data_IF_405643826020
#
_entry.id   IF_405643826020
#
_cell.length_a   1.000
_cell.length_b   1.000
_cell.length_c   1.000
_cell.angle_alpha   90.00
_cell.angle_beta   90.00
_cell.angle_gamma   90.00
#
_symmetry.space_group_name_H-M   'P 1'
#
loop_
_entity.id
_entity.type
_entity.pdbx_description
1 polymer ?
#
# COMPACT_ATOMS: atom_id res chain seq x y z
N UNK A 1 20.79 6.47 20.77
CA UNK A 1 19.98 5.16 21.03
C UNK A 1 19.49 5.03 19.14
N UNK A 2 19.84 4.37 18.23
CA UNK A 2 19.02 4.62 17.11
C UNK A 2 18.00 4.33 16.69
N UNK A 3 16.88 4.93 16.92
CA UNK A 3 15.55 4.42 16.60
C UNK A 3 15.80 3.95 15.03
N UNK A 4 14.39 2.36 15.50
CA UNK A 4 13.99 1.87 13.50
C UNK A 4 13.80 3.12 13.36
N UNK A 5 14.10 3.44 11.89
CA UNK A 5 14.05 4.43 10.64
C UNK A 5 12.41 3.46 9.56
N UNK A 6 12.23 2.25 9.90
CA UNK A 6 11.13 1.73 9.49
C UNK A 6 9.74 1.63 10.38
N UNK A 7 8.73 2.42 9.61
CA UNK A 7 7.20 2.01 10.64
C UNK A 7 6.79 0.58 10.78
N UNK A 8 6.06 0.33 11.22
CA UNK A 8 6.13 -0.93 12.03
C UNK A 8 4.58 -0.78 11.87
N UNK A 9 3.54 -2.03 11.28
CA UNK A 9 2.05 -2.24 11.40
C UNK A 9 1.76 -2.61 12.48
N UNK A 10 0.57 -1.22 12.94
CA UNK A 10 -0.13 -1.63 14.31
C UNK A 10 -1.47 -2.33 13.67
N UNK A 11 -1.65 -3.67 14.47
CA UNK A 11 -2.63 -4.32 13.75
C UNK A 11 -4.37 -3.96 14.22
N UNK A 12 -4.25 -3.08 14.62
CA UNK A 12 -5.75 -2.47 15.18
C UNK A 12 -6.06 -1.76 14.43
N UNK A 13 -5.44 -1.04 13.41
CA UNK A 13 -5.17 -0.20 11.88
C UNK A 13 -6.10 -0.65 10.97
N UNK A 14 -6.12 -1.97 10.86
CA UNK A 14 -7.25 -2.76 9.95
C UNK A 14 -8.17 -2.79 10.11
N UNK A 15 -9.28 -2.09 9.73
CA UNK A 15 -10.51 -1.59 9.85
C UNK A 15 -11.15 -2.77 8.30
N UNK A 16 -11.97 -3.57 9.43
CA UNK A 16 -13.00 -4.18 8.19
C UNK A 16 -13.93 -3.52 8.16
N UNK A 17 -14.85 -2.83 6.46
CA UNK A 17 -15.60 -2.07 6.47
C UNK A 17 -17.26 -3.17 6.35
N UNK A 18 -18.24 -2.41 7.62
CA UNK A 18 -19.30 -2.69 7.12
C UNK A 18 -20.13 -3.33 6.24
N UNK A 19 -20.36 -4.93 5.96
CA UNK A 19 -20.45 -5.45 4.99
C UNK A 19 -20.16 -6.69 4.94
N UNK A 20 -18.44 -6.98 5.11
CA UNK A 20 -17.82 -8.10 5.58
C UNK A 20 -16.75 -7.98 4.04
N UNK A 21 -16.85 -7.01 2.84
CA UNK A 21 -16.92 -7.41 1.64
C UNK A 21 -15.45 -6.59 1.36
N UNK A 22 -14.93 -5.77 2.38
CA UNK A 22 -13.82 -4.92 2.46
C UNK A 22 -12.95 -4.79 3.20
N UNK A 23 -12.18 -4.77 3.21
CA UNK A 23 -11.06 -4.08 4.54
C UNK A 23 -10.08 -2.79 4.00
N UNK A 24 -10.11 -1.76 4.56
CA UNK A 24 -9.19 -0.75 4.49
C UNK A 24 -8.05 -0.95 5.11
N UNK A 25 -7.00 -0.76 4.89
CA UNK A 25 -5.62 -0.54 6.09
C UNK A 25 -4.88 0.28 5.73
N UNK A 26 -5.61 1.73 7.12
CA UNK A 26 -5.06 3.03 6.84
C UNK A 26 -3.83 2.50 6.83
N UNK A 27 -2.44 3.81 6.52
CA UNK A 27 -1.44 4.19 6.70
C UNK A 27 -0.66 3.77 7.94
N UNK A 28 -0.88 3.54 9.07
CA UNK A 28 -0.29 2.84 10.56
C UNK A 28 -0.83 1.58 10.63
N UNK A 29 -1.80 0.94 9.83
CA UNK A 29 -1.88 -0.80 9.59
C UNK A 29 -0.76 -1.15 8.49
N UNK A 30 0.16 -0.64 8.03
CA UNK A 30 1.20 -0.72 7.01
C UNK A 30 2.63 -0.70 7.98
N UNK A 31 3.40 -1.56 7.00
CA UNK A 31 4.95 -1.54 7.08
C UNK A 31 5.73 -0.19 6.13
N UNK A 32 6.03 0.65 6.58
CA UNK A 32 6.46 1.87 5.65
C UNK A 32 7.81 1.97 5.64
N UNK A 33 8.91 1.28 5.09
CA UNK A 33 10.24 1.55 5.10
C UNK A 33 10.84 3.08 4.97
N UNK A 34 11.56 3.24 5.77
CA UNK A 34 11.82 4.59 5.93
C UNK A 34 10.43 5.62 6.79
N UNK A 35 9.47 5.25 7.16
CA UNK A 35 8.35 5.51 7.75
C UNK A 35 8.44 6.39 9.20
N UNK A 36 9.28 5.96 9.83
CA UNK A 36 9.94 6.72 11.24
C UNK A 36 10.89 7.76 10.99
N UNK A 37 11.50 7.86 9.80
CA UNK A 37 11.79 9.18 9.47
C UNK A 37 11.39 10.02 9.22
N UNK A 38 11.21 11.31 9.65
CA UNK A 38 10.61 12.35 9.37
C UNK A 38 10.57 13.32 8.10
N UNK A 39 11.98 13.12 7.75
CA UNK A 39 12.73 13.36 6.37
C UNK A 39 11.92 12.95 4.84
N UNK A 40 11.17 11.69 5.09
CA UNK A 40 11.48 11.02 4.36
C UNK A 40 9.71 10.52 4.10
N UNK A 41 8.82 10.25 5.22
CA UNK A 41 7.62 10.25 5.54
C UNK A 41 6.99 11.07 6.56
N UNK A 42 5.84 11.59 6.20
CA UNK A 42 4.52 12.34 7.60
C UNK A 42 3.87 11.18 7.27
N UNK A 43 3.33 10.37 8.44
CA UNK A 43 2.21 9.60 8.79
C UNK A 43 1.14 10.37 10.06
N UNK A 44 -0.07 10.65 9.51
CA UNK A 44 -0.69 11.12 10.80
C UNK A 44 -1.08 10.03 11.75
N UNK A 45 -1.20 10.78 12.78
CA UNK A 45 -1.32 9.63 14.35
C UNK A 45 -2.72 9.62 14.31
N UNK A 46 -3.64 9.72 13.31
CA UNK A 46 -5.29 9.41 13.70
C UNK A 46 -4.88 8.34 12.80
N UNK A 47 -6.07 7.28 13.73
CA UNK A 47 -6.08 5.74 13.22
C UNK A 47 -6.59 5.75 11.64
N UNK A 48 -7.20 6.68 11.10
CA UNK A 48 -7.81 6.81 9.93
C UNK A 48 -6.87 8.41 9.21
N UNK A 49 -5.69 8.54 9.16
CA UNK A 49 -5.25 9.22 9.33
C UNK A 49 -4.29 8.50 7.61
N UNK A 50 -3.95 9.92 7.59
CA UNK A 50 -2.77 9.35 5.81
C UNK A 50 -1.52 9.43 5.95
N UNK A 51 -1.10 9.42 5.56
CA UNK A 51 0.54 8.94 5.00
C UNK A 51 1.34 9.93 4.00
N UNK A 52 1.81 11.32 3.67
CA UNK A 52 2.55 12.04 2.90
C UNK A 52 3.73 11.50 2.70
N UNK A 53 4.17 10.64 1.69
CA UNK A 53 5.39 10.90 1.09
C UNK A 53 6.19 12.00 0.57
N UNK A 54 7.57 12.23 1.90
CA UNK A 54 8.01 13.71 1.22
C UNK A 54 8.85 13.51 -0.06
N UNK A 55 10.07 12.36 0.20
CA UNK A 55 11.01 12.01 -0.49
C UNK A 55 11.24 10.56 0.00
N UNK A 56 11.69 9.89 -1.03
CA UNK A 56 12.57 8.61 -0.74
C UNK A 56 13.67 7.84 -2.43
N UNK A 57 14.53 7.53 -2.47
CA UNK A 57 14.83 6.86 -3.79
C UNK A 57 14.45 5.32 -3.63
N UNK A 58 14.19 4.85 -2.56
CA UNK A 58 13.21 3.38 -2.33
C UNK A 58 11.75 3.28 -1.85
N UNK A 59 10.97 3.19 -2.48
CA UNK A 59 9.39 3.09 -1.90
C UNK A 59 9.12 1.70 -1.88
N UNK A 60 8.55 1.63 -0.59
CA UNK A 60 8.28 0.12 -0.07
C UNK A 60 7.42 -0.23 1.08
N UNK A 61 6.24 0.14 0.61
CA UNK A 61 5.45 -0.30 1.30
C UNK A 61 4.54 -1.64 1.47
N UNK A 62 4.29 -2.05 2.90
CA UNK A 62 3.79 -3.43 2.62
C UNK A 62 2.67 -4.10 3.95
N UNK A 63 1.74 -4.55 3.55
CA UNK A 63 0.44 -5.04 4.31
C UNK A 63 -0.04 -6.47 4.27
N UNK A 64 -0.46 -6.68 5.39
CA UNK A 64 -0.86 -8.09 5.38
C UNK A 64 -2.94 -8.42 5.96
N UNK A 65 -3.74 -9.28 5.49
CA UNK A 65 -4.81 -9.37 6.14
C UNK A 65 -5.49 -10.74 5.89
N UNK A 66 -5.60 -11.47 7.17
CA UNK A 66 -6.09 -12.64 7.34
C UNK A 66 -7.54 -12.49 6.51
N UNK A 67 -7.70 -13.30 5.88
CA UNK A 67 -9.15 -13.74 4.82
C UNK A 67 -9.62 -15.03 4.72
N UNK A 68 -10.79 -15.33 5.01
CA UNK A 68 -11.81 -16.33 4.58
C UNK A 68 -11.22 -17.17 3.27
N UNK A 69 -11.49 -18.42 3.68
CA UNK A 69 -11.49 -18.89 2.63
C UNK A 69 -12.15 -18.74 1.12
N UNK A 70 -12.37 -19.53 -0.19
CA UNK A 70 -12.47 -19.90 -1.21
C UNK A 70 -13.39 -18.66 -1.81
N UNK A 71 -12.92 -17.56 -1.84
CA UNK A 71 -12.82 -16.73 -2.47
C UNK A 71 -11.60 -15.64 -3.32
N UNK A 72 -12.43 -15.01 -4.46
CA UNK A 72 -11.22 -13.80 -5.11
C UNK A 72 -11.60 -12.16 -4.21
N UNK A 73 -9.94 -12.12 -4.28
CA UNK A 73 -9.85 -10.49 -3.52
C UNK A 73 -9.49 -9.79 -4.97
N UNK A 74 -9.73 -8.25 -4.94
CA UNK A 74 -8.31 -7.10 -5.21
C UNK A 74 -8.17 -6.75 -4.26
N UNK A 75 -6.98 -6.73 -4.38
CA UNK A 75 -5.84 -5.82 -3.78
C UNK A 75 -5.25 -4.09 -4.34
N UNK A 76 -4.72 -3.14 -3.38
CA UNK A 76 -4.36 -1.93 -4.21
C UNK A 76 -4.31 -1.18 -2.79
N UNK A 77 -4.46 0.32 -3.47
CA UNK A 77 -4.25 1.43 -2.77
C UNK A 77 -5.42 2.80 -3.17
N UNK A 78 -5.54 3.29 -2.54
CA UNK A 78 -6.43 4.56 -1.99
C UNK A 78 -5.40 5.66 -2.32
N UNK A 79 -4.68 6.27 -3.41
CA UNK A 79 -4.34 7.63 -3.29
C UNK A 79 -4.50 8.55 -3.79
N UNK A 80 -3.31 9.20 -3.68
CA UNK A 80 -3.35 11.05 -4.78
C UNK A 80 -2.31 11.73 -4.28
N UNK A 81 -1.97 12.26 -5.29
CA UNK A 81 -0.88 13.29 -5.57
C UNK A 81 -0.78 14.71 -5.15
N UNK A 82 -0.21 15.28 -4.36
CA UNK A 82 0.20 16.96 -3.88
C UNK A 82 0.83 17.42 -5.63
N UNK A 83 0.34 18.40 -5.30
CA UNK A 83 0.46 19.37 -6.62
C UNK A 83 1.98 19.46 -7.62
N UNK A 84 3.15 19.49 -5.85
CA UNK A 84 4.30 19.88 -6.15
C UNK A 84 4.75 18.31 -5.88
N UNK A 85 4.30 16.79 -6.49
CA UNK A 85 4.50 15.57 -7.00
C UNK A 85 5.61 16.05 -7.76
N UNK A 86 7.01 15.10 -7.55
CA UNK A 86 8.45 15.15 -8.45
C UNK A 86 8.75 13.34 -8.65
N UNK A 87 9.39 13.35 -9.46
CA UNK A 87 10.13 12.26 -10.01
C UNK A 87 9.67 10.92 -10.02
N UNK A 88 8.40 11.20 -10.74
CA UNK A 88 7.57 9.64 -11.05
C UNK A 88 7.42 9.73 -12.35
N UNK A 89 8.09 10.53 -13.41
CA UNK A 89 8.60 10.56 -14.77
C UNK A 89 9.37 9.35 -15.14
N UNK A 90 8.64 8.74 -16.02
CA UNK A 90 9.13 7.33 -16.53
C UNK A 90 8.85 6.48 -15.67
N UNK A 91 8.89 6.61 -14.30
CA UNK A 91 8.42 5.53 -13.42
C UNK A 91 7.08 4.44 -13.44
N UNK A 92 7.28 3.36 -13.07
CA UNK A 92 6.27 2.56 -12.58
C UNK A 92 6.47 1.58 -11.44
N UNK A 93 5.23 1.89 -10.58
CA UNK A 93 5.56 1.42 -9.46
C UNK A 93 4.51 -0.06 -9.55
N UNK A 94 4.94 -1.20 -8.75
CA UNK A 94 4.79 -2.38 -8.68
C UNK A 94 4.22 -2.86 -7.36
N UNK A 95 2.45 -3.37 -8.00
CA UNK A 95 2.10 -3.54 -6.57
C UNK A 95 2.16 -5.25 -6.70
N UNK A 96 2.51 -5.76 -5.44
CA UNK A 96 2.31 -7.16 -5.70
C UNK A 96 1.32 -7.71 -4.52
N UNK A 97 1.25 -9.04 -4.70
CA UNK A 97 0.36 -9.55 -3.88
C UNK A 97 0.68 -10.97 -3.75
N UNK A 98 0.27 -11.60 -2.54
CA UNK A 98 0.64 -13.40 -2.56
C UNK A 98 -0.32 -13.50 -1.14
N UNK A 99 -1.25 -15.28 -1.20
CA UNK A 99 -1.65 -15.57 -0.68
C UNK A 99 -0.77 -16.91 0.09
N UNK A 100 -0.77 -16.45 1.44
CA UNK A 100 0.34 -17.24 2.70
C UNK A 100 1.87 -16.81 2.08
N UNK A 101 2.25 -17.74 2.72
CA UNK A 101 4.32 -17.23 2.78
C UNK A 101 4.70 -17.88 1.88
N UNK A 102 4.20 -19.09 1.51
CA UNK A 102 4.57 -19.57 -0.17
C UNK A 102 4.03 -19.25 -1.25
N UNK A 103 2.78 -18.70 -1.45
CA UNK A 103 1.98 -18.41 -2.41
C UNK A 103 2.58 -17.75 -3.64
N UNK A 104 1.88 -17.89 -4.91
CA UNK A 104 3.02 -17.28 -5.93
C UNK A 104 2.28 -16.00 -5.60
N UNK A 105 3.79 -15.06 -5.89
CA UNK A 105 3.39 -13.50 -6.32
C UNK A 105 2.75 -13.12 -7.40
N UNK A 106 1.77 -12.39 -7.33
CA UNK A 106 0.92 -11.80 -8.51
C UNK A 106 1.20 -10.26 -8.66
N UNK A 107 2.34 -9.62 -9.35
CA UNK A 107 2.71 -8.36 -9.78
C UNK A 107 1.58 -8.02 -10.84
N UNK A 108 1.28 -6.16 -10.69
CA UNK A 108 0.88 -5.65 -11.58
C UNK A 108 1.68 -4.17 -11.37
N UNK A 109 2.52 -3.81 -12.82
CA UNK A 109 3.19 -2.65 -12.79
C UNK A 109 2.65 -1.77 -13.57
N UNK A 110 2.55 -0.38 -13.45
CA UNK A 110 1.24 0.91 -13.68
C UNK A 110 2.29 1.88 -13.57
N UNK A 111 2.59 3.31 -14.29
CA UNK A 111 2.56 4.32 -14.47
C UNK A 111 1.59 5.06 -13.48
N UNK A 112 2.33 6.21 -12.43
CA UNK A 112 1.24 7.04 -11.46
C UNK A 112 0.60 7.50 -12.57
N UNK A 113 -0.40 8.24 -12.24
CA UNK A 113 -1.00 9.61 -12.71
C UNK A 113 -0.62 10.52 -11.62
N UNK A 114 0.75 11.16 -11.58
CA UNK A 114 1.15 11.85 -10.96
C UNK A 114 0.61 13.16 -11.05
N UNK A 115 0.30 13.60 -11.99
CA UNK A 115 -1.11 15.09 -12.00
C UNK A 115 -2.30 14.68 -11.25
N UNK A 116 -2.76 13.30 -10.95
CA UNK A 116 -4.00 13.36 -10.07
C UNK A 116 -3.91 13.70 -8.48
N UNK A 117 -4.42 15.38 -8.50
CA UNK A 117 -4.80 15.48 -7.05
C UNK A 117 -6.11 14.57 -6.31
N UNK A 118 -6.91 14.69 -6.72
CA UNK A 118 -8.01 13.89 -6.11
C UNK A 118 -7.92 12.59 -6.18
N UNK A 119 -8.66 11.29 -4.71
CA UNK A 119 -8.10 10.61 -4.33
C UNK A 119 -8.64 9.48 -5.64
N UNK A 120 -7.81 8.01 -5.72
CA UNK A 120 -7.82 6.79 -7.03
C UNK A 120 -7.68 5.46 -6.32
N UNK A 121 -8.16 4.78 -7.27
CA UNK A 121 -7.87 3.51 -6.89
C UNK A 121 -6.57 2.75 -7.90
N UNK A 122 -5.30 2.84 -6.91
CA UNK A 122 -4.31 2.12 -8.00
C UNK A 122 -3.75 0.91 -7.36
N UNK A 123 -3.64 -0.03 -8.14
CA UNK A 123 -4.19 0.24 -9.79
C UNK A 123 -5.31 0.06 -10.10
N UNK A 124 -6.04 0.75 -11.32
CA UNK A 124 -7.07 1.30 -11.30
C UNK A 124 -8.12 -0.42 -11.04
N UNK A 125 -7.44 -1.68 -11.45
CA UNK A 125 -8.07 -2.67 -11.49
C UNK A 125 -7.93 -3.00 -10.12
N UNK A 126 -7.23 -3.11 -9.15
CA UNK A 126 -6.42 -3.89 -8.56
C UNK A 126 -5.66 -5.04 -8.95
N UNK A 127 -5.01 -6.00 -7.72
CA UNK A 127 -4.39 -7.24 -8.03
C UNK A 127 -5.30 -8.30 -7.49
N UNK A 128 -5.45 -8.92 -8.71
CA UNK A 128 -6.62 -10.48 -8.16
C UNK A 128 -5.62 -11.27 -7.25
N UNK A 129 -6.37 -12.02 -6.75
CA UNK A 129 -6.09 -13.23 -5.89
C UNK A 129 -6.61 -14.13 -5.20
N UNK A 130 -6.89 -15.27 -4.89
CA UNK A 130 -7.57 -16.30 -4.90
C UNK A 130 -7.25 -16.85 -3.12
N UNK A 131 -8.11 -16.83 -2.49
CA UNK A 131 -7.61 -17.67 -1.15
C UNK A 131 -8.43 -18.99 -0.91
N UNK A 132 -7.30 -19.68 -0.75
CA UNK A 132 -7.64 -21.13 -0.52
C UNK A 132 -8.87 -22.05 0.15
N UNK A 133 -9.44 -22.50 0.41
CA UNK A 133 -10.85 -22.61 1.40
C UNK A 133 -10.91 -22.66 2.54
N UNK A 134 -9.47 -23.27 3.06
CA UNK A 134 -8.94 -22.89 4.52
C UNK A 134 -8.98 -21.49 4.93
N UNK A 135 -8.73 -20.45 4.16
CA UNK A 135 -8.32 -19.30 4.49
C UNK A 135 -6.31 -18.79 4.67
N UNK A 136 -6.07 -17.54 4.42
CA UNK A 136 -4.54 -17.56 4.82
C UNK A 136 -4.94 -16.24 4.68
N UNK A 137 -3.73 -15.68 4.95
CA UNK A 137 -3.09 -14.34 5.29
C UNK A 137 -2.85 -13.60 3.31
N UNK A 138 -3.65 -12.79 3.26
CA UNK A 138 -2.89 -11.84 1.89
C UNK A 138 -2.09 -11.10 2.37
N UNK A 139 -0.83 -11.23 1.29
CA UNK A 139 0.35 -10.47 1.59
C UNK A 139 0.20 -9.48 0.98
N UNK A 140 0.37 -8.49 0.65
CA UNK A 140 0.70 -7.32 -0.37
C UNK A 140 1.47 -6.20 0.03
N UNK A 141 1.99 -5.49 -1.35
CA UNK A 141 2.65 -4.02 -1.27
C UNK A 141 2.70 -2.89 -2.28
N UNK A 142 2.85 -2.27 -2.52
CA UNK A 142 3.63 -0.89 -3.29
C UNK A 142 4.82 -1.01 -3.49
N UNK A 143 5.76 -0.93 -4.62
CA UNK A 143 6.75 -0.85 -4.68
C UNK A 143 7.45 0.26 -5.84
N UNK A 144 8.53 0.95 -5.53
CA UNK A 144 9.23 1.42 -6.74
C UNK A 144 10.89 1.62 -5.79
N UNK A 145 11.79 0.11 -6.04
CA UNK A 145 12.90 -0.18 -5.60
C UNK A 145 14.14 -0.29 -6.60
N UNK A 146 13.49 -0.05 -7.70
CA UNK A 146 15.01 -0.99 -8.85
C UNK A 146 15.26 0.87 -9.39
N UNK A 147 14.62 1.83 -9.59
CA UNK A 147 15.04 3.25 -10.25
C UNK A 147 16.61 3.61 -9.65
N UNK A 148 15.76 4.12 -8.24
CA UNK A 148 17.31 4.70 -7.43
C UNK A 148 17.02 5.92 -7.40
N UNK A 149 15.58 6.69 -8.51
CA UNK A 149 15.37 7.68 -8.78
C UNK A 149 14.43 8.44 -6.85
N UNK A 150 15.08 9.77 -6.89
CA UNK A 150 14.38 10.45 -5.66
C UNK A 150 12.67 11.09 -6.30
N UNK A 151 12.06 10.43 -5.58
CA UNK A 151 10.53 10.86 -5.76
C UNK A 151 9.68 11.32 -4.74
N UNK A 152 8.56 12.16 -4.86
CA UNK A 152 7.65 12.60 -3.50
C UNK A 152 6.57 13.01 -3.97
N UNK A 153 5.58 13.50 -3.16
CA UNK A 153 4.33 14.00 -3.26
C UNK A 153 3.36 13.02 -3.07
N UNK A 154 3.66 12.07 -3.21
CA UNK A 154 2.15 10.49 -3.04
C UNK A 154 1.49 10.30 -1.72
N UNK A 155 0.43 10.80 -1.63
CA UNK A 155 -0.33 10.55 -0.57
C UNK A 155 -1.30 9.05 -0.24
N UNK A 156 -0.39 8.34 0.72
CA UNK A 156 -1.87 7.35 0.99
C UNK A 156 -2.99 7.35 2.01
N UNK A 157 -3.93 7.21 1.47
CA UNK A 157 -4.94 7.36 2.40
C UNK A 157 -5.68 5.92 3.15
N UNK A 158 -5.40 4.37 2.23
CA UNK A 158 -5.59 3.59 2.96
C UNK A 158 -5.09 2.52 1.31
N UNK A 159 -4.86 1.04 1.76
CA UNK A 159 -4.52 -0.07 1.38
C UNK A 159 -6.33 -0.40 1.35
N UNK A 160 -6.57 -1.09 0.61
CA UNK A 160 -7.77 -1.98 0.36
C UNK A 160 -7.29 -3.46 -0.36
N UNK A 161 -8.55 -4.26 0.38
CA UNK A 161 -8.54 -5.55 -0.23
C UNK A 161 -10.54 -5.68 0.21
N UNK A 162 -10.50 -6.34 -1.41
CA UNK A 162 -12.02 -6.03 -1.66
C UNK A 162 -12.55 -7.61 -2.21
N UNK A 163 -13.53 -7.99 -1.86
CA UNK A 163 -14.11 -9.29 -1.95
C UNK A 163 -14.34 -9.08 -4.17
N UNK A 164 -13.93 -9.79 -4.79
CA UNK A 164 -14.28 -9.72 -6.47
C UNK A 164 -15.06 -9.74 -6.91
#
# INVERSE_FOLDING_TARGET
MTTNPHFVADPNAIVPVPGGKEWKIYPRGLNIVWGNDRRYWRIEEQKTGMAELLQVSWLEVTGKVPLRGGKKYRVGFKISMKPDAFGWADLHVVILAKVGTNGRLVPKKEALNYSKVEPFDFPQDGVEVEVPENGDDVHFGMYEVWSGKWKGGLLIHHAFVREA
#
